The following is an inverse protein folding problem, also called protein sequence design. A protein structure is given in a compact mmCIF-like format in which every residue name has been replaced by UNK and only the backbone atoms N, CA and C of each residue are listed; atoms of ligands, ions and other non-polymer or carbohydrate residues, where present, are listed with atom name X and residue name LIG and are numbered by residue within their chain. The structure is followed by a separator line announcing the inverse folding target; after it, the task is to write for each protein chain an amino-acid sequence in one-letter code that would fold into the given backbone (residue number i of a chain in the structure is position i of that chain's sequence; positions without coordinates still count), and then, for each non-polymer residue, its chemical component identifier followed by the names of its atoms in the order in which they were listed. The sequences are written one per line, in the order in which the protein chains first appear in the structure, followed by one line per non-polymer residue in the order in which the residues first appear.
data_IF_490808163639
#
_entry.id   IF_490808163639
#
_cell.length_a   1.000
_cell.length_b   1.000
_cell.length_c   1.000
_cell.angle_alpha   90.00
_cell.angle_beta   90.00
_cell.angle_gamma   90.00
#
_symmetry.space_group_name_H-M   'P 1'
#
loop_
_entity.id
_entity.type
_entity.pdbx_description
1 polymer ?
#
# COMPACT_ATOMS: atom_id res chain seq x y z
N UNK A 1 14.09 11.81 28.65
CA UNK A 1 15.57 10.62 29.26
C UNK A 1 16.40 11.42 28.55
N UNK A 2 18.31 11.73 28.83
CA UNK A 2 18.95 11.88 28.17
C UNK A 2 19.13 11.72 26.77
N UNK A 3 19.72 12.52 26.39
CA UNK A 3 20.31 12.36 24.56
C UNK A 3 21.22 11.10 24.64
N UNK A 4 22.46 11.58 25.32
CA UNK A 4 23.47 10.58 25.79
C UNK A 4 22.88 9.20 26.28
N UNK A 5 22.23 9.05 27.20
CA UNK A 5 21.86 8.06 27.50
C UNK A 5 20.28 7.14 26.39
N UNK A 6 20.16 7.88 25.65
CA UNK A 6 18.91 6.89 24.03
C UNK A 6 20.51 6.98 23.16
N UNK A 7 21.43 7.41 23.05
CA UNK A 7 22.31 7.24 21.99
C UNK A 7 23.18 5.84 22.58
N UNK A 8 23.23 5.33 23.84
CA UNK A 8 23.71 4.33 24.66
C UNK A 8 23.11 3.05 24.48
N UNK A 9 21.82 3.21 24.69
CA UNK A 9 20.68 2.61 24.71
C UNK A 9 21.04 1.78 22.87
N UNK A 10 21.09 2.67 22.48
CA UNK A 10 21.31 2.03 21.07
C UNK A 10 22.11 1.37 20.31
N UNK A 11 23.58 1.66 20.89
CA UNK A 11 24.74 1.16 20.74
C UNK A 11 25.01 -0.12 21.13
N UNK A 12 24.22 -0.22 22.42
CA UNK A 12 24.40 -1.58 23.13
C UNK A 12 23.24 -2.75 22.14
N UNK A 13 22.13 -1.71 21.50
CA UNK A 13 20.96 -2.66 20.97
C UNK A 13 21.73 -3.17 19.40
N UNK A 14 22.41 -2.70 18.72
CA UNK A 14 23.42 -2.43 17.72
C UNK A 14 24.69 -3.59 18.21
N UNK A 15 24.84 -3.61 18.94
CA UNK A 15 25.74 -4.88 19.38
C UNK A 15 24.77 -6.34 20.02
N UNK A 16 23.54 -6.84 20.04
CA UNK A 16 23.03 -7.66 19.84
C UNK A 16 22.77 -7.64 21.25
N UNK A 17 22.61 -6.44 22.17
CA UNK A 17 21.94 -7.17 23.40
C UNK A 17 20.56 -7.01 23.78
N UNK A 18 20.31 -7.88 24.76
CA UNK A 18 18.62 -7.41 24.69
C UNK A 18 17.71 -6.98 25.28
N UNK A 19 16.49 -6.24 25.32
CA UNK A 19 16.35 -4.89 25.68
C UNK A 19 16.34 -5.27 27.36
N UNK A 20 15.80 -6.75 27.91
CA UNK A 20 16.18 -6.94 29.26
C UNK A 20 18.18 -6.61 29.56
N UNK A 21 18.83 -7.35 29.02
CA UNK A 21 19.88 -6.63 29.18
C UNK A 21 21.00 -5.71 29.42
N UNK A 22 20.26 -4.61 28.11
CA UNK A 22 20.39 -3.13 28.23
C UNK A 22 19.61 -2.10 29.75
N UNK A 23 18.90 -2.76 29.93
CA UNK A 23 18.03 -2.28 30.97
C UNK A 23 18.78 -2.57 32.36
N UNK A 24 19.36 -3.88 32.49
CA UNK A 24 19.97 -4.36 33.55
C UNK A 24 21.72 -3.28 33.47
N UNK A 25 22.13 -3.50 32.26
CA UNK A 25 23.62 -3.05 32.26
C UNK A 25 23.16 -1.25 32.46
N UNK A 26 22.46 -0.42 32.01
CA UNK A 26 22.28 1.20 31.86
C UNK A 26 21.15 1.16 33.49
N UNK A 27 21.26 0.34 34.55
CA UNK A 27 20.15 1.00 35.57
C UNK A 27 18.71 1.27 34.86
N UNK A 28 18.18 1.21 33.97
CA UNK A 28 17.02 1.64 33.39
C UNK A 28 15.53 0.65 33.67
N UNK A 29 14.51 1.10 33.71
CA UNK A 29 13.38 0.44 33.73
C UNK A 29 13.72 -0.61 31.97
N UNK A 30 13.47 -1.56 32.20
CA UNK A 30 12.94 -2.26 30.44
C UNK A 30 12.03 -1.54 29.53
N UNK A 31 10.93 -0.94 30.54
CA UNK A 31 9.91 -0.34 29.25
C UNK A 31 10.67 0.98 28.59
N UNK A 32 11.37 1.83 29.45
CA UNK A 32 12.30 2.76 28.86
C UNK A 32 13.49 2.60 27.95
N UNK A 33 13.32 1.41 27.66
CA UNK A 33 14.33 0.66 26.91
C UNK A 33 13.92 0.24 25.53
N UNK A 34 12.73 -0.20 25.63
CA UNK A 34 12.09 -1.17 24.32
C UNK A 34 11.27 0.27 24.14
N UNK A 35 10.79 1.59 24.40
CA UNK A 35 10.47 2.83 24.09
C UNK A 35 11.16 3.31 22.69
N UNK A 36 12.75 3.92 23.62
CA UNK A 36 13.61 4.21 22.76
C UNK A 36 14.21 3.44 21.41
N UNK A 37 14.58 2.08 21.55
CA UNK A 37 14.24 1.24 20.31
C UNK A 37 13.08 1.21 19.63
N UNK A 38 12.30 1.28 19.77
CA UNK A 38 11.20 1.82 19.29
C UNK A 38 10.60 3.16 18.62
N UNK A 39 11.24 4.08 19.10
CA UNK A 39 10.91 5.33 18.79
C UNK A 39 11.93 5.74 17.64
N UNK A 40 13.24 4.78 17.87
CA UNK A 40 14.32 4.84 16.90
C UNK A 40 13.30 4.34 15.66
N UNK A 41 13.23 3.05 16.02
CA UNK A 41 12.84 2.63 14.72
C UNK A 41 11.76 2.88 13.46
N UNK A 42 11.48 4.01 14.08
CA UNK A 42 10.09 5.14 13.46
C UNK A 42 11.03 6.23 13.11
N UNK A 43 12.39 6.59 12.87
CA UNK A 43 13.05 7.13 12.28
C UNK A 43 13.96 6.66 11.30
N UNK A 44 13.28 6.37 10.10
CA UNK A 44 13.95 5.95 9.02
C UNK A 44 15.33 6.66 8.62
N UNK A 45 16.49 5.82 9.18
CA UNK A 45 17.83 6.56 8.25
C UNK A 45 18.21 6.14 6.96
N UNK A 46 18.17 7.05 6.44
CA UNK A 46 17.85 7.36 5.12
C UNK A 46 18.91 6.68 3.95
N UNK A 47 19.83 5.78 4.60
CA UNK A 47 21.25 5.20 4.26
C UNK A 47 21.55 3.45 4.10
N UNK A 48 20.55 2.84 4.72
CA UNK A 48 20.71 1.21 4.74
C UNK A 48 19.33 0.81 3.86
N UNK A 49 19.55 0.00 3.08
CA UNK A 49 18.47 -0.65 2.35
C UNK A 49 17.62 -1.87 3.16
N UNK A 50 16.90 -1.73 3.68
CA UNK A 50 16.54 -2.52 4.86
C UNK A 50 15.56 -3.53 4.03
N UNK A 51 16.71 -4.66 3.96
CA UNK A 51 15.81 -5.52 3.10
C UNK A 51 14.85 -6.42 4.17
N UNK A 52 13.47 -5.90 3.19
CA UNK A 52 11.93 -6.07 3.69
C UNK A 52 11.99 -7.83 3.81
N UNK A 53 10.67 -8.10 5.10
CA UNK A 53 10.69 -9.50 5.33
C UNK A 53 9.74 -10.38 4.05
N UNK A 54 10.30 -11.53 3.92
CA UNK A 54 10.33 -12.46 2.54
C UNK A 54 8.14 -12.54 2.57
N UNK A 55 8.09 -12.34 1.19
CA UNK A 55 6.59 -12.49 1.10
C UNK A 55 5.72 -13.31 1.68
N UNK A 56 4.67 -13.32 2.07
CA UNK A 56 3.62 -14.36 2.58
C UNK A 56 2.66 -14.49 1.38
N UNK A 57 2.05 -13.09 0.78
CA UNK A 57 1.19 -13.14 0.52
C UNK A 57 1.10 -12.25 -0.29
N UNK A 58 0.49 -12.09 -1.92
CA UNK A 58 -0.06 -11.10 -2.46
C UNK A 58 -1.42 -11.64 -2.50
N UNK A 59 -2.55 -10.82 -2.37
CA UNK A 59 -3.77 -10.45 -3.50
C UNK A 59 -3.97 -9.30 -3.81
N UNK A 60 -4.87 -9.50 -4.82
CA UNK A 60 -6.24 -8.91 -5.63
C UNK A 60 -7.27 -8.95 -5.32
N UNK A 61 -8.42 -8.49 -5.79
CA UNK A 61 -10.03 -8.50 -6.18
C UNK A 61 -10.11 -9.30 -7.22
N UNK A 62 -10.56 -10.16 -7.24
CA UNK A 62 -10.73 -10.87 -8.81
C UNK A 62 -10.99 -9.79 -10.47
N UNK A 63 -11.52 -8.46 -10.42
CA UNK A 63 -11.85 -7.83 -11.47
C UNK A 63 -10.87 -7.30 -12.03
N UNK A 64 -10.34 -6.65 -10.95
CA UNK A 64 -8.76 -6.14 -11.23
C UNK A 64 -7.72 -6.74 -11.68
N UNK A 65 -7.88 -8.42 -11.50
CA UNK A 65 -7.20 -9.02 -11.72
C UNK A 65 -7.27 -9.83 -13.80
N UNK A 66 -8.16 -9.98 -13.80
CA UNK A 66 -9.15 -9.57 -14.68
C UNK A 66 -9.22 -9.01 -15.82
N UNK A 67 -9.04 -7.50 -15.10
CA UNK A 67 -8.90 -6.52 -16.10
C UNK A 67 -7.33 -6.35 -16.50
N UNK A 68 -6.13 -5.98 -15.38
CA UNK A 68 -5.29 -5.04 -15.75
C UNK A 68 -4.18 -6.47 -16.08
N UNK A 69 -4.18 -7.87 -15.73
CA UNK A 69 -3.40 -9.23 -15.84
C UNK A 69 -4.04 -10.07 -16.56
N UNK A 70 -5.23 -10.33 -16.72
CA UNK A 70 -5.48 -11.42 -17.42
C UNK A 70 -5.82 -11.15 -18.71
N UNK A 71 -6.34 -9.64 -19.29
CA UNK A 71 -7.06 -8.98 -19.70
C UNK A 71 -8.43 -9.57 -20.60
N UNK A 72 -8.57 -10.61 -19.79
CA UNK A 72 -10.09 -11.10 -19.75
C UNK A 72 -11.50 -10.40 -19.40
N UNK A 73 -11.60 -9.45 -19.16
CA UNK A 73 -12.45 -8.29 -18.84
C UNK A 73 -12.77 -7.34 -19.87
N UNK A 74 -13.82 -7.44 -20.98
CA UNK A 74 -13.86 -6.34 -21.94
C UNK A 74 -14.62 -5.35 -20.98
N UNK A 75 -13.86 -3.59 -22.14
CA UNK A 75 -14.42 -2.70 -21.44
C UNK A 75 -15.80 -2.66 -21.33
N UNK A 76 -16.44 -3.17 -21.99
CA UNK A 76 -18.05 -2.92 -21.67
C UNK A 76 -18.58 -3.52 -20.56
N UNK A 77 -17.93 -4.18 -20.11
CA UNK A 77 -18.20 -5.15 -18.67
C UNK A 77 -17.46 -4.88 -17.27
N UNK A 78 -17.06 -3.55 -17.72
CA UNK A 78 -16.39 -2.46 -16.40
C UNK A 78 -17.19 -1.97 -15.30
N UNK A 79 -17.67 -2.65 -14.51
CA UNK A 79 -18.84 -2.58 -13.86
C UNK A 79 -17.86 -1.31 -12.70
N UNK A 80 -17.09 -1.69 -12.81
CA UNK A 80 -16.22 -0.87 -11.23
C UNK A 80 -14.83 -0.41 -11.36
N UNK A 81 -14.09 0.85 -10.82
CA UNK A 81 -13.13 1.07 -10.85
C UNK A 81 -11.73 0.62 -10.07
N UNK A 82 -12.61 -0.13 -8.96
CA UNK A 82 -11.73 -0.34 -7.41
C UNK A 82 -10.84 -1.74 -7.85
N UNK A 83 -9.23 -1.62 -7.45
CA UNK A 83 -8.66 -2.90 -7.14
C UNK A 83 -7.95 -2.68 -5.62
N UNK A 84 -8.29 -3.89 -5.02
CA UNK A 84 -7.69 -3.51 -3.39
C UNK A 84 -6.68 -4.89 -3.40
N UNK A 85 -5.51 -3.88 -3.60
CA UNK A 85 -4.22 -4.94 -3.34
C UNK A 85 -3.58 -5.37 -1.67
N UNK A 86 -3.63 -6.40 -1.48
CA UNK A 86 -2.92 -6.80 0.09
C UNK A 86 -1.49 -7.33 -0.26
N UNK A 87 -0.69 -6.63 0.44
CA UNK A 87 0.75 -7.54 0.57
C UNK A 87 0.87 -7.89 1.90
N UNK A 88 1.53 -8.84 2.00
CA UNK A 88 1.54 -9.46 3.46
C UNK A 88 2.95 -10.26 3.48
N UNK A 89 3.75 -9.91 4.53
CA UNK A 89 5.14 -10.72 4.64
C UNK A 89 5.04 -11.44 6.23
N UNK A 90 6.22 -12.32 6.13
CA UNK A 90 5.92 -12.76 7.06
C UNK A 90 7.64 -11.99 7.68
N UNK A 91 7.24 -11.70 9.62
CA UNK A 91 7.92 -10.82 10.19
C UNK A 91 8.47 -11.60 11.31
N UNK A 92 7.57 -12.75 12.07
CA UNK A 92 8.39 -13.61 13.01
C UNK A 92 7.66 -14.74 12.77
N UNK A 93 7.93 -15.95 13.55
CA UNK A 93 7.40 -17.27 13.66
C UNK A 93 5.67 -17.25 13.87
N UNK A 94 5.27 -16.19 14.37
CA UNK A 94 3.75 -16.06 14.45
C UNK A 94 2.82 -14.51 14.27
N UNK A 95 3.99 -13.99 13.51
CA UNK A 95 3.26 -13.19 12.95
C UNK A 95 3.33 -12.37 11.53
N UNK A 96 2.41 -11.75 10.64
CA UNK A 96 2.54 -11.42 9.99
C UNK A 96 2.66 -10.05 9.65
N UNK A 97 3.14 -9.15 8.94
CA UNK A 97 2.78 -7.71 7.97
C UNK A 97 1.72 -7.36 7.26
N UNK A 98 1.26 -6.86 7.23
CA UNK A 98 0.59 -6.28 5.87
C UNK A 98 0.14 -4.81 5.53
N UNK A 99 0.16 -4.80 4.49
CA UNK A 99 -0.25 -3.45 4.07
C UNK A 99 -1.30 -3.58 3.03
N UNK A 100 -1.97 -2.31 2.71
CA UNK A 100 -3.40 -2.91 1.92
C UNK A 100 -3.37 -1.52 0.96
N UNK A 101 -3.63 -1.63 -0.41
CA UNK A 101 -3.96 -0.55 -1.18
C UNK A 101 -4.96 -0.18 -2.06
N UNK A 102 -6.12 0.59 -1.27
CA UNK A 102 -7.27 0.81 -3.11
C UNK A 102 -6.56 1.84 -3.84
N UNK A 103 -6.99 1.08 -5.29
CA UNK A 103 -6.89 1.60 -6.22
C UNK A 103 -7.41 2.10 -6.98
N UNK A 104 -7.82 2.86 -7.66
CA UNK A 104 -8.99 3.45 -8.72
C UNK A 104 -7.75 3.34 -10.05
N UNK A 105 -8.03 1.83 -11.01
CA UNK A 105 -7.23 2.13 -12.00
C UNK A 105 -7.75 2.82 -13.27
N UNK A 106 -8.73 2.73 -13.13
CA UNK A 106 -9.26 3.84 -14.57
C UNK A 106 -9.50 5.30 -14.49
N UNK A 107 -8.78 5.94 -13.21
CA UNK A 107 -8.52 7.35 -13.18
C UNK A 107 -7.47 7.68 -12.04
N UNK A 108 -7.86 7.44 -10.67
CA UNK A 108 -7.08 8.39 -9.55
C UNK A 108 -6.07 7.70 -9.11
N UNK A 109 -5.21 6.56 -9.70
CA UNK A 109 -5.03 6.26 -8.80
C UNK A 109 -5.03 5.43 -7.42
N UNK A 110 -4.14 5.81 -6.46
CA UNK A 110 -3.89 5.15 -4.78
C UNK A 110 -4.80 6.22 -4.56
N UNK A 111 -6.39 5.27 -3.92
CA UNK A 111 -6.85 5.80 -3.32
C UNK A 111 -7.23 6.30 -1.44
N UNK A 112 -6.30 5.43 -1.48
CA UNK A 112 -6.73 4.37 0.07
C UNK A 112 -5.39 3.89 0.46
N UNK A 113 -4.75 3.60 1.89
CA UNK A 113 -4.09 2.78 1.57
C UNK A 113 -3.84 2.94 3.21
N UNK A 114 -3.29 1.33 3.93
CA UNK A 114 -3.37 0.88 5.53
C UNK A 114 -2.18 0.03 5.83
N UNK A 115 -1.50 0.07 7.00
CA UNK A 115 -0.30 -0.54 7.03
C UNK A 115 0.89 0.41 6.76
N UNK A 116 2.11 -0.37 7.56
CA UNK A 116 2.71 -1.78 8.13
C UNK A 116 1.19 -1.74 9.35
N UNK A 117 1.01 -2.98 9.16
CA UNK A 117 0.24 -3.87 10.24
C UNK A 117 0.52 -4.73 10.99
N UNK A 118 1.01 -5.28 12.29
CA UNK A 118 1.34 -6.52 12.54
C UNK A 118 -0.03 -7.26 12.73
N UNK A 119 -0.08 -8.50 12.16
CA UNK A 119 -1.48 -9.53 13.13
C UNK A 119 -0.75 -10.78 12.79
N UNK A 120 -1.24 -11.56 13.99
CA UNK A 120 -1.33 -12.67 14.59
C UNK A 120 -1.57 -13.69 13.00
N UNK A 121 -0.96 -15.06 12.86
CA UNK A 121 -1.48 -15.78 12.11
C UNK A 121 -2.62 -16.37 11.79
N UNK A 122 -3.09 -16.69 13.08
CA UNK A 122 -4.71 -16.92 12.77
C UNK A 122 -6.02 -15.88 12.63
N UNK A 123 -5.58 -14.95 12.34
CA UNK A 123 -6.03 -13.81 12.37
C UNK A 123 -6.12 -13.37 10.69
N UNK A 124 -5.38 -13.63 9.89
CA UNK A 124 -4.74 -13.32 8.53
C UNK A 124 -5.62 -13.41 7.66
N UNK A 125 -6.87 -14.78 8.19
CA UNK A 125 -7.73 -15.42 6.56
C UNK A 125 -9.04 -14.07 7.62
N UNK A 126 -9.38 -13.66 8.30
CA UNK A 126 -10.37 -13.00 9.12
C UNK A 126 -10.33 -11.50 8.43
N UNK A 127 -8.92 -11.28 8.12
CA UNK A 127 -8.68 -9.65 7.84
C UNK A 127 -9.00 -9.47 6.21
N UNK A 128 -8.11 -10.68 5.27
CA UNK A 128 -8.74 -10.86 4.46
C UNK A 128 -9.95 -11.10 3.84
N UNK A 129 -10.66 -12.08 4.30
CA UNK A 129 -12.15 -12.11 4.31
C UNK A 129 -12.73 -10.27 4.21
N UNK A 130 -12.68 -9.66 5.46
CA UNK A 130 -13.01 -8.96 5.74
C UNK A 130 -12.75 -7.32 4.89
N UNK A 131 -11.39 -7.43 4.47
CA UNK A 131 -10.59 -6.46 3.25
C UNK A 131 -11.58 -6.61 2.16
N UNK A 132 -12.10 -8.12 1.53
CA UNK A 132 -12.89 -8.20 0.02
C UNK A 132 -14.20 -8.22 0.34
N UNK A 133 -15.06 -7.85 1.49
CA UNK A 133 -16.32 -8.46 1.35
C UNK A 133 -17.45 -7.82 0.56
N UNK A 134 -16.08 -6.26 0.43
CA UNK A 134 -17.09 -5.83 -0.66
C UNK A 134 -16.76 -5.38 -2.15
N UNK A 135 -16.16 -6.72 -2.35
CA UNK A 135 -16.09 -7.32 -3.66
C UNK A 135 -16.59 -8.84 -3.93
N UNK A 136 -17.35 -8.41 -4.79
CA UNK A 136 -18.45 -9.65 -5.08
C UNK A 136 -17.83 -11.02 -5.49
N UNK A 137 -17.16 -10.77 -6.83
CA UNK A 137 -16.04 -11.70 -7.32
C UNK A 137 -14.77 -12.52 -6.60
N UNK A 138 -14.77 -12.06 -5.13
CA UNK A 138 -13.81 -12.27 -4.28
C UNK A 138 -12.25 -11.73 -4.73
N UNK A 139 -11.45 -12.18 -4.45
CA UNK A 139 -10.01 -12.37 -4.53
C UNK A 139 -9.07 -13.25 -5.07
N UNK A 140 -7.63 -13.03 -5.78
CA UNK A 140 -7.21 -14.08 -6.31
C UNK A 140 -5.56 -13.67 -5.59
N UNK A 141 -4.28 -15.10 -5.47
CA UNK A 141 -3.44 -14.57 -5.83
C UNK A 141 -2.43 -14.31 -6.76
N UNK A 142 -1.50 -13.35 -6.31
CA UNK A 142 -0.69 -12.52 -7.59
C UNK A 142 0.87 -12.33 -7.00
N UNK A 143 1.31 -12.86 -7.95
CA UNK A 143 3.21 -12.28 -7.18
C UNK A 143 3.68 -10.69 -6.51
N UNK A 144 4.13 -10.85 -6.04
CA UNK A 144 5.23 -9.40 -5.61
C UNK A 144 4.80 -8.44 -6.82
N UNK A 145 5.67 -9.20 -8.19
CA UNK A 145 5.27 -7.93 -9.41
C UNK A 145 4.73 -7.73 -9.88
N UNK A 146 3.12 -8.60 -9.90
CA UNK A 146 1.63 -7.59 -10.08
C UNK A 146 1.38 -6.94 -9.14
N UNK A 147 1.33 -7.23 -8.30
CA UNK A 147 1.42 -6.44 -6.94
C UNK A 147 1.78 -4.76 -7.34
N UNK A 148 3.26 -4.53 -7.27
CA UNK A 148 3.69 -3.93 -7.58
C UNK A 148 3.44 -2.88 -8.93
N UNK A 149 3.23 -3.58 -10.24
CA UNK A 149 2.67 -3.04 -11.39
C UNK A 149 1.31 -2.53 -11.35
N UNK A 150 0.38 -3.56 -10.48
CA UNK A 150 -0.69 -2.65 -10.40
C UNK A 150 -0.65 -1.32 -9.28
N UNK A 151 -0.08 -1.55 -8.25
CA UNK A 151 0.09 -0.42 -7.69
C UNK A 151 0.78 0.83 -7.82
N UNK A 152 2.26 0.58 -8.29
CA UNK A 152 3.18 2.01 -8.66
C UNK A 152 2.86 2.83 -10.00
N UNK A 153 2.06 1.07 -11.30
CA UNK A 153 1.68 1.89 -12.49
C UNK A 153 0.82 2.75 -11.90
N UNK A 154 -0.61 2.55 -11.14
CA UNK A 154 -1.76 3.25 -11.21
C UNK A 154 -1.49 4.88 -10.22
N UNK A 155 -0.36 4.82 -10.07
CA UNK A 155 0.37 6.03 -9.26
C UNK A 155 0.90 6.88 -10.31
N UNK A 156 1.80 6.31 -11.17
CA UNK A 156 2.34 6.64 -12.77
C UNK A 156 1.25 7.35 -13.40
N UNK A 157 0.34 6.57 -13.59
CA UNK A 157 -0.55 6.82 -14.29
C UNK A 157 -1.81 7.94 -13.99
N UNK A 158 -1.88 7.95 -12.82
CA UNK A 158 -2.79 9.58 -12.37
C UNK A 158 -2.03 10.09 -12.20
N UNK A 159 -0.54 10.32 -11.48
CA UNK A 159 0.00 10.99 -11.78
C UNK A 159 0.18 11.98 -13.40
N UNK A 160 0.13 11.29 -14.58
CA UNK A 160 0.15 11.95 -15.51
C UNK A 160 -1.52 12.61 -15.86
N UNK A 161 -2.14 12.78 -15.24
CA UNK A 161 -3.55 13.03 -15.21
C UNK A 161 -3.07 14.44 -14.15
N UNK A 162 -2.59 14.60 -13.38
CA UNK A 162 -2.57 15.50 -12.30
C UNK A 162 -3.22 15.24 -10.83
N UNK A 163 -3.04 13.84 -10.90
CA UNK A 163 -3.49 13.36 -9.55
C UNK A 163 -1.73 13.01 -8.49
N UNK A 164 -2.34 13.03 -7.00
CA UNK A 164 -1.66 12.55 -6.38
C UNK A 164 -2.29 11.44 -6.01
N UNK A 165 -1.16 10.27 -5.30
CA UNK A 165 -1.55 9.37 -4.31
C UNK A 165 -2.39 9.69 -2.70
N UNK A 166 -2.87 9.35 -2.33
CA UNK A 166 -3.15 9.51 -1.04
C UNK A 166 -2.29 9.71 0.11
N UNK A 167 -1.97 10.44 0.79
CA UNK A 167 -1.06 11.42 1.30
C UNK A 167 -0.12 10.18 2.56
N UNK A 168 -1.51 8.93 2.77
CA UNK A 168 -0.57 7.99 3.84
C UNK A 168 0.27 7.26 2.73
N UNK A 169 0.28 7.23 1.47
CA UNK A 169 1.14 6.30 0.30
C UNK A 169 2.38 6.67 0.59
N UNK A 170 2.81 7.67 1.37
CA UNK A 170 4.45 8.10 1.24
C UNK A 170 4.80 6.82 2.86
N UNK A 171 4.01 7.00 3.93
CA UNK A 171 4.09 5.35 4.92
C UNK A 171 4.06 3.88 4.38
N UNK A 172 3.51 3.59 3.19
CA UNK A 172 3.44 2.79 2.96
C UNK A 172 4.34 2.01 1.25
N UNK A 173 4.11 2.94 0.76
CA UNK A 173 5.64 2.67 -0.28
C UNK A 173 6.94 1.71 -0.32
N UNK A 174 7.51 1.99 0.73
CA UNK A 174 8.78 1.75 1.28
C UNK A 174 8.28 -0.30 1.18
N UNK A 175 7.35 -0.78 2.01
CA UNK A 175 6.56 -2.02 1.86
C UNK A 175 6.40 -2.54 0.43
N UNK A 176 6.33 -2.06 -0.36
CA UNK A 176 6.49 -2.79 -1.99
C UNK A 176 7.73 -3.37 -2.07
N UNK A 177 8.87 -2.44 -1.46
CA UNK A 177 10.27 -2.80 -1.91
C UNK A 177 10.54 -1.97 -3.75
N UNK A 178 11.37 -2.93 -3.85
CA UNK A 178 12.63 -2.29 -5.30
C UNK A 178 11.56 -2.74 -6.59
N UNK A 179 11.19 -2.10 -6.97
CA UNK A 179 10.32 -2.36 -8.01
C UNK A 179 11.17 -1.89 -9.80
N UNK A 180 11.34 -3.06 -9.97
CA UNK A 180 12.20 -3.16 -11.47
C UNK A 180 11.17 -2.99 -13.18
N UNK A 181 10.19 -2.48 -12.73
CA UNK A 181 9.43 -1.93 -14.06
C UNK A 181 9.21 -2.79 -14.85
N UNK A 182 9.27 -4.42 -15.19
CA UNK A 182 9.72 -5.18 -15.90
C UNK A 182 7.65 -5.73 -16.22
N UNK A 183 6.47 -5.64 -15.79
CA UNK A 183 5.82 -5.57 -16.15
C UNK A 183 4.71 -4.39 -16.17
N UNK A 184 4.16 -4.28 -17.86
CA UNK A 184 3.37 -3.02 -17.76
C UNK A 184 2.13 -2.87 -18.14
N UNK A 185 1.54 -2.58 -17.75
CA UNK A 185 -0.30 -2.70 -17.37
C UNK A 185 -0.70 -1.78 -17.98
N UNK A 186 -2.10 -1.63 -18.65
CA UNK A 186 -2.61 -0.99 -19.36
C UNK A 186 -3.94 -0.26 -18.49
N UNK A 187 -3.45 0.86 -18.06
CA UNK A 187 -5.02 1.45 -17.28
C UNK A 187 -5.88 2.73 -17.56
N UNK A 188 -6.50 3.22 -17.37
CA UNK A 188 -7.78 3.76 -17.55
C UNK A 188 -8.77 2.70 -18.80
N UNK A 189 -9.56 3.26 -19.23
CA UNK A 189 -10.66 2.35 -20.21
C UNK A 189 -10.42 3.30 -21.38
N UNK A 190 -10.10 2.29 -22.68
CA UNK A 190 -10.73 2.43 -24.02
C UNK A 190 -9.48 3.55 -24.49
N UNK A 191 -8.30 3.43 -23.53
CA UNK A 191 -7.14 4.32 -23.81
C UNK A 191 -7.55 6.18 -23.05
N UNK A 192 -8.51 6.07 -22.62
CA UNK A 192 -8.18 7.21 -21.74
C UNK A 192 -9.17 7.35 -20.23
N UNK A 193 -8.67 7.94 -19.33
CA UNK A 193 -9.09 8.31 -17.87
C UNK A 193 -10.95 8.13 -18.07
N UNK A 194 -11.21 7.00 -17.15
CA UNK A 194 -12.94 6.73 -16.74
C UNK A 194 -13.15 6.81 -15.54
N UNK A 195 -13.34 8.08 -15.32
CA UNK A 195 -14.01 8.29 -13.82
C UNK A 195 -15.27 8.08 -12.94
N UNK A 196 -15.18 7.34 -11.98
CA UNK A 196 -16.44 6.69 -11.70
C UNK A 196 -16.34 7.30 -10.15
N UNK A 197 -17.38 8.42 -9.99
CA UNK A 197 -17.55 9.50 -8.73
C UNK A 197 -18.05 8.13 -7.43
N UNK A 198 -16.93 8.40 -6.58
CA UNK A 198 -16.87 7.73 -5.41
C UNK A 198 -17.61 8.30 -4.06
N UNK A 199 -18.73 8.01 -3.27
CA UNK A 199 -18.83 8.83 -2.14
C UNK A 199 -17.67 9.65 -1.35
N UNK A 200 -16.31 9.24 -1.02
CA UNK A 200 -15.37 10.41 -0.91
C UNK A 200 -14.81 11.41 -1.36
N UNK A 201 -15.28 11.23 -3.17
CA UNK A 201 -14.44 12.23 -4.15
C UNK A 201 -14.58 13.22 -3.80
N UNK A 202 -14.11 14.51 -4.35
CA UNK A 202 -14.80 15.57 -4.19
C UNK A 202 -14.76 16.08 -5.57
N UNK A 203 -15.91 15.23 -7.04
CA UNK A 203 -16.19 15.42 -7.99
C UNK A 203 -15.70 16.58 -8.57
N UNK A 204 -16.44 18.14 -8.03
CA UNK A 204 -16.00 19.27 -9.07
C UNK A 204 -14.47 19.46 -9.08
N UNK A 205 -13.20 19.18 -7.59
CA UNK A 205 -12.11 19.26 -7.80
C UNK A 205 -11.36 18.31 -9.11
N UNK A 206 -11.89 16.86 -9.06
CA UNK A 206 -11.28 15.91 -10.12
C UNK A 206 -11.49 16.33 -11.19
N UNK A 207 -12.94 16.58 -11.79
CA UNK A 207 -13.62 16.81 -13.02
C UNK A 207 -12.28 18.44 -13.18
N UNK A 208 -12.19 19.48 -12.65
CA UNK A 208 -11.49 20.91 -12.65
C UNK A 208 -10.02 20.14 -13.09
N UNK A 209 -9.44 19.47 -12.61
CA UNK A 209 -7.96 18.48 -12.60
C UNK A 209 -7.81 17.82 -14.30
N UNK A 210 -8.55 16.90 -14.54
CA UNK A 210 -9.00 16.34 -15.60
C UNK A 210 -8.96 16.99 -17.30
N UNK A 211 -10.33 18.33 -17.00
CA UNK A 211 -10.19 19.50 -17.71
C UNK A 211 -8.76 20.38 -18.04
N UNK A 212 -8.00 20.55 -16.81
CA UNK A 212 -6.57 21.35 -16.96
C UNK A 212 -5.94 20.32 -17.44
N UNK A 213 -5.62 19.11 -17.50
CA UNK A 213 -4.74 18.18 -17.27
C UNK A 213 -4.51 17.33 -19.02
N UNK A 214 -6.07 16.95 -19.20
CA UNK A 214 -6.43 16.27 -20.33
C UNK A 214 -7.00 16.77 -21.15
N UNK A 215 -7.53 17.58 -20.73
CA UNK A 215 -8.87 18.68 -21.68
C UNK A 215 -10.36 17.76 -21.70
N UNK A 216 -11.14 18.43 -22.30
CA UNK A 216 -12.55 17.84 -22.06
C UNK A 216 -13.08 16.91 -23.22
N UNK A 217 -13.57 16.54 -23.09
CA UNK A 217 -13.58 15.41 -24.58
C UNK A 217 -12.89 14.39 -24.43
N UNK A 218 -11.62 14.37 -23.30
CA UNK A 218 -10.11 13.21 -23.33
C UNK A 218 -10.26 12.63 -21.93
N UNK A 219 -11.70 12.61 -21.43
CA UNK A 219 -12.06 11.72 -20.08
C UNK A 219 -13.31 11.61 -19.97
N UNK A 220 -14.27 9.93 -19.70
CA UNK A 220 -15.08 9.77 -19.43
C UNK A 220 -15.58 10.07 -17.82
N UNK A 221 -16.54 10.34 -17.52
CA UNK A 221 -17.27 9.81 -16.02
C UNK A 221 -18.58 9.28 -15.97
N UNK A 222 -18.59 9.04 -15.18
CA UNK A 222 -20.37 8.38 -14.08
C UNK A 222 -20.35 9.12 -12.81
N UNK A 223 -21.47 9.95 -12.74
CA UNK A 223 -21.78 9.82 -11.59
C UNK A 223 -22.65 8.53 -10.81
N UNK A 224 -21.86 8.41 -9.84
CA UNK A 224 -22.17 7.19 -8.81
C UNK A 224 -23.49 7.96 -8.66
N UNK A 225 -24.96 7.11 -8.36
CA UNK A 225 -25.95 6.92 -7.80
C UNK A 225 -25.47 6.73 -6.03
N UNK A 226 -25.26 8.05 -5.40
CA UNK A 226 -25.13 8.07 -3.74
C UNK A 226 -26.34 6.99 -3.24
#
# INVERSE_FOLDING_TARGET
MDFELEREILELHEKNFTPQQIAIYLGLRVFEVITVIQDNRKSPSLTEEVELPPIAKCLVNTNCAKRLLDQTLPDEQVMSSLGLVLVARFQDYDYYSICTYLIDYLCLGVKDTMGPQELYHEKLDFVIKNSYQAFSDGYVNITLEEAQAIVLGSVNYAAKLGFKPHENFENTYQYLGRWEQQLHLEFGLQGKPFYINGPYDNFRQIIKTLEKNVGRGNFDYILGVG
#
